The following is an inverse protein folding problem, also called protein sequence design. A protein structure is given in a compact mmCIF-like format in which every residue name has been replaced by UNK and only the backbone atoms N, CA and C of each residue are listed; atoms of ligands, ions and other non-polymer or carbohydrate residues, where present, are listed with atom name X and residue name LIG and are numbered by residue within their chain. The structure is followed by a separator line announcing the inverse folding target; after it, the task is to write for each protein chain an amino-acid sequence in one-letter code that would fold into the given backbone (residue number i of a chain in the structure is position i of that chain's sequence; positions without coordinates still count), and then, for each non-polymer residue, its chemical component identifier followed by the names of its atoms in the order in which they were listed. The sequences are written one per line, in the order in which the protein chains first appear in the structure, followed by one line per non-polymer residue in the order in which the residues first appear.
data_IF_166101892741
#
_entry.id   IF_166101892741
#
_cell.length_a   1.000
_cell.length_b   1.000
_cell.length_c   1.000
_cell.angle_alpha   90.00
_cell.angle_beta   90.00
_cell.angle_gamma   90.00
#
_symmetry.space_group_name_H-M   'P 1'
#
loop_
_entity.id
_entity.type
_entity.pdbx_description
1 polymer ?
#
# COMPACT_ATOMS: atom_id res chain seq x y z
N UNK A 1 70.33 -27.54 0.80
CA UNK A 1 70.03 -26.03 1.02
C UNK A 1 69.54 -25.75 -0.58
N UNK A 2 70.31 -25.37 -1.69
CA UNK A 2 69.35 -25.04 -3.15
C UNK A 2 67.86 -25.95 -3.34
N UNK A 3 67.49 -26.71 -3.52
CA UNK A 3 66.26 -27.66 -3.85
C UNK A 3 65.10 -26.60 -2.42
N UNK A 4 65.29 -26.23 -1.72
CA UNK A 4 64.43 -25.64 -0.45
C UNK A 4 64.57 -23.82 -0.98
N UNK A 5 65.16 -23.30 -2.18
CA UNK A 5 65.10 -22.26 -2.17
C UNK A 5 64.47 -22.03 -3.72
N UNK A 6 64.37 -23.31 -4.52
CA UNK A 6 63.72 -23.37 -5.40
C UNK A 6 62.03 -23.68 -5.64
N UNK A 7 61.61 -24.18 -4.37
CA UNK A 7 60.39 -24.43 -3.87
C UNK A 7 59.50 -23.29 -3.66
N UNK A 8 60.77 -21.98 -2.83
CA UNK A 8 59.81 -20.67 -2.51
C UNK A 8 59.58 -20.33 -3.33
N UNK A 9 60.61 -20.04 -4.70
CA UNK A 9 59.99 -19.86 -5.57
C UNK A 9 58.65 -20.09 -6.53
N UNK A 10 58.67 -21.39 -6.62
CA UNK A 10 57.43 -21.87 -7.46
C UNK A 10 56.58 -21.77 -6.68
N UNK A 11 56.49 -21.78 -5.23
CA UNK A 11 55.10 -21.09 -4.60
C UNK A 11 54.77 -19.81 -4.33
N UNK A 12 56.08 -18.77 -4.68
CA UNK A 12 55.55 -17.50 -4.95
C UNK A 12 55.23 -17.48 -6.12
N UNK A 13 55.71 -18.01 -7.65
CA UNK A 13 54.89 -17.64 -8.84
C UNK A 13 53.86 -18.24 -8.96
N UNK A 14 53.52 -19.64 -8.12
CA UNK A 14 51.79 -19.81 -8.27
C UNK A 14 50.75 -18.55 -7.40
N UNK A 15 51.40 -18.22 -6.68
CA UNK A 15 50.43 -17.44 -5.31
C UNK A 15 50.13 -15.84 -6.12
N UNK A 16 51.53 -15.91 -7.27
CA UNK A 16 51.22 -14.06 -7.86
C UNK A 16 50.31 -14.55 -9.15
N UNK A 17 50.82 -15.81 -10.19
CA UNK A 17 49.45 -16.51 -10.53
C UNK A 17 48.16 -16.51 -10.29
N UNK A 18 47.74 -16.88 -9.03
CA UNK A 18 46.94 -16.97 -8.47
C UNK A 18 46.12 -15.56 -8.00
N UNK A 19 46.44 -14.62 -7.59
CA UNK A 19 46.41 -13.37 -7.47
C UNK A 19 45.42 -13.06 -8.71
N UNK A 20 46.63 -12.72 -9.80
CA UNK A 20 46.54 -12.45 -11.32
C UNK A 20 44.85 -12.48 -11.62
N UNK A 21 44.65 -14.39 -11.52
CA UNK A 21 43.61 -14.93 -11.98
C UNK A 21 42.38 -14.46 -10.84
N UNK A 22 42.93 -13.61 -9.66
CA UNK A 22 41.53 -13.05 -9.12
C UNK A 22 41.14 -11.83 -9.14
N UNK A 23 41.61 -11.13 -9.58
CA UNK A 23 41.78 -9.69 -10.47
C UNK A 23 41.18 -9.86 -11.38
N UNK A 24 41.05 -10.67 -12.16
CA UNK A 24 40.22 -10.78 -13.47
C UNK A 24 38.78 -10.95 -13.26
N UNK A 25 38.63 -12.03 -11.98
CA UNK A 25 37.23 -12.37 -12.07
C UNK A 25 36.34 -11.07 -11.85
N UNK A 26 36.62 -9.97 -11.69
CA UNK A 26 35.83 -8.89 -11.29
C UNK A 26 35.27 -7.72 -12.62
N UNK A 27 35.78 -8.56 -13.35
CA UNK A 27 34.91 -7.85 -14.97
C UNK A 27 33.70 -8.13 -15.44
N UNK A 28 32.80 -8.81 -14.77
CA UNK A 28 31.35 -9.37 -15.36
C UNK A 28 30.58 -8.85 -14.80
N UNK A 29 30.76 -7.31 -14.16
CA UNK A 29 29.65 -6.16 -13.70
C UNK A 29 29.21 -5.94 -15.15
N UNK A 30 27.61 -5.74 -15.63
CA UNK A 30 26.90 -5.38 -16.27
C UNK A 30 27.08 -3.90 -16.22
N UNK A 31 27.50 -3.00 -17.15
CA UNK A 31 28.19 -2.00 -17.48
C UNK A 31 26.73 -1.23 -17.22
N UNK A 32 26.76 -0.33 -16.27
CA UNK A 32 25.46 0.41 -15.39
C UNK A 32 25.03 1.47 -16.42
N UNK A 33 26.11 1.96 -17.34
CA UNK A 33 25.75 3.21 -18.13
C UNK A 33 24.38 2.37 -19.56
N UNK A 34 24.64 1.22 -19.82
CA UNK A 34 23.56 0.14 -20.59
C UNK A 34 22.05 -0.12 -19.43
N UNK A 35 22.20 -0.06 -18.34
CA UNK A 35 20.81 0.16 -17.51
C UNK A 35 19.92 1.18 -17.58
N UNK A 36 18.34 0.47 -17.69
CA UNK A 36 17.37 1.47 -17.79
C UNK A 36 16.85 1.56 -16.04
N UNK A 37 17.01 2.25 -15.34
CA UNK A 37 16.92 1.75 -13.86
C UNK A 37 14.96 2.09 -13.61
N UNK A 38 14.08 1.69 -14.18
CA UNK A 38 13.31 1.55 -13.43
C UNK A 38 12.64 2.33 -12.05
N UNK A 39 11.79 3.41 -11.74
CA UNK A 39 11.66 3.46 -10.63
C UNK A 39 10.10 3.94 -10.21
N UNK A 40 9.45 4.01 -11.19
CA UNK A 40 7.72 3.15 -11.31
C UNK A 40 7.23 3.07 -12.79
N UNK A 41 6.06 2.36 -13.10
CA UNK A 41 5.12 1.63 -13.90
C UNK A 41 4.00 1.89 -13.86
N UNK A 42 3.52 2.52 -15.10
CA UNK A 42 2.40 2.52 -15.12
C UNK A 42 1.27 1.59 -16.26
N UNK A 43 0.61 0.83 -15.80
CA UNK A 43 0.05 0.23 -16.85
C UNK A 43 -1.84 0.62 -17.10
N UNK A 44 -1.79 0.93 -18.25
CA UNK A 44 -3.12 0.71 -18.92
C UNK A 44 -2.89 -0.27 -19.78
N UNK A 45 -4.48 -0.48 -19.92
CA UNK A 45 -5.13 -1.58 -21.03
C UNK A 45 -5.40 -0.66 -22.50
N UNK A 46 -5.12 -1.79 -23.51
CA UNK A 46 -5.08 -1.01 -24.68
C UNK A 46 -6.40 -2.05 -25.69
N UNK A 47 -6.83 -1.75 -26.69
CA UNK A 47 -7.52 -2.88 -27.56
C UNK A 47 -6.97 -3.93 -27.58
N UNK A 48 -5.39 -4.21 -27.76
CA UNK A 48 -4.45 -5.20 -28.20
C UNK A 48 -3.58 -5.06 -27.21
N UNK A 49 -3.43 -6.12 -26.03
CA UNK A 49 -2.99 -5.87 -25.23
C UNK A 49 -2.16 -4.44 -24.23
N UNK A 50 -1.47 -3.90 -23.85
CA UNK A 50 -0.55 -2.97 -22.81
C UNK A 50 -0.07 -2.10 -22.85
N UNK A 51 -0.48 -0.60 -22.56
CA UNK A 51 0.80 0.28 -22.67
C UNK A 51 1.48 0.01 -21.46
N UNK A 52 2.85 0.85 -21.29
CA UNK A 52 3.39 0.80 -20.00
C UNK A 52 3.66 1.82 -20.20
N UNK A 53 3.60 3.04 -19.22
CA UNK A 53 4.23 4.37 -19.10
C UNK A 53 5.43 3.97 -17.85
N UNK A 54 6.64 4.63 -18.14
CA UNK A 54 7.61 3.96 -17.57
C UNK A 54 8.53 5.27 -16.91
N UNK A 55 8.80 5.29 -15.53
CA UNK A 55 9.93 6.37 -15.14
C UNK A 55 11.12 5.80 -14.87
N UNK A 56 12.22 6.31 -15.63
CA UNK A 56 13.77 5.60 -14.74
C UNK A 56 14.63 6.10 -14.65
N UNK A 57 15.96 6.31 -14.18
CA UNK A 57 16.86 6.44 -14.12
C UNK A 57 17.70 6.24 -15.56
N UNK A 58 18.46 7.46 -15.73
CA UNK A 58 19.38 7.52 -16.57
C UNK A 58 20.60 8.09 -16.03
N UNK A 59 21.98 6.67 -16.33
CA UNK A 59 22.63 7.08 -16.01
C UNK A 59 23.49 7.67 -16.79
N UNK A 60 23.78 9.30 -16.41
CA UNK A 60 24.91 10.08 -16.98
C UNK A 60 26.17 10.88 -16.33
N UNK A 61 26.23 12.11 -16.82
CA UNK A 61 27.11 13.18 -16.10
C UNK A 61 26.26 13.89 -14.96
N UNK A 62 24.61 13.35 -15.45
CA UNK A 62 23.93 13.72 -14.19
C UNK A 62 22.50 12.49 -14.04
N UNK A 63 22.40 12.50 -12.91
CA UNK A 63 21.04 11.60 -12.55
C UNK A 63 19.95 12.30 -13.07
N UNK A 64 19.30 11.79 -14.41
CA UNK A 64 17.73 12.47 -14.33
C UNK A 64 16.89 11.43 -14.48
N UNK A 65 15.92 11.79 -13.75
CA UNK A 65 14.43 11.07 -13.92
C UNK A 65 14.05 11.37 -15.67
N UNK A 66 13.92 10.07 -16.32
CA UNK A 66 13.52 10.61 -17.93
C UNK A 66 11.88 9.63 -17.78
N UNK A 67 11.05 10.15 -19.11
CA UNK A 67 9.88 9.16 -18.77
C UNK A 67 9.63 8.84 -20.62
N UNK A 68 9.05 7.32 -20.45
CA UNK A 68 8.99 6.99 -21.57
C UNK A 68 7.69 5.61 -21.53
N UNK A 69 7.34 5.65 -22.92
CA UNK A 69 6.08 4.67 -23.09
C UNK A 69 6.33 3.38 -24.07
N UNK A 70 5.78 2.56 -23.84
CA UNK A 70 5.88 1.07 -24.93
C UNK A 70 4.79 0.49 -24.99
N UNK A 71 4.45 -0.20 -25.82
CA UNK A 71 3.10 -1.10 -25.98
C UNK A 71 3.37 -2.59 -26.29
N UNK A 72 2.80 -3.75 -25.96
CA UNK A 72 2.99 -4.76 -25.99
C UNK A 72 1.79 -5.69 -25.63
N UNK A 73 1.45 -6.73 -26.48
CA UNK A 73 0.37 -7.52 -26.19
C UNK A 73 0.51 -8.12 -24.64
N UNK A 74 1.53 -8.27 -24.13
CA UNK A 74 1.92 -8.69 -22.67
C UNK A 74 2.69 -7.41 -21.69
N UNK A 75 2.42 -7.42 -20.26
CA UNK A 75 3.20 -5.94 -19.64
C UNK A 75 4.56 -6.62 -19.94
N UNK A 76 5.34 -8.24 -20.08
CA UNK A 76 6.87 -8.19 -20.22
C UNK A 76 7.07 -7.49 -21.28
N UNK A 77 6.34 -8.40 -22.71
CA UNK A 77 6.79 -7.41 -23.72
C UNK A 77 6.84 -5.65 -23.81
N UNK A 78 5.39 -5.14 -23.61
CA UNK A 78 5.57 -4.16 -23.76
C UNK A 78 6.92 -3.27 -23.00
N UNK A 79 7.49 -3.85 -21.42
CA UNK A 79 8.59 -3.40 -20.99
C UNK A 79 9.91 -3.92 -21.50
N UNK A 80 9.95 -5.13 -22.38
CA UNK A 80 11.29 -5.50 -23.09
C UNK A 80 11.09 -4.48 -24.45
N UNK A 81 10.14 -3.91 -25.07
CA UNK A 81 9.93 -3.18 -26.43
C UNK A 81 10.80 -1.66 -25.90
N UNK A 82 10.68 -1.47 -24.89
CA UNK A 82 11.56 0.07 -24.34
C UNK A 82 13.19 -0.52 -24.61
N UNK A 83 13.57 -1.42 -24.79
CA UNK A 83 14.89 -1.83 -25.03
C UNK A 83 15.25 -1.44 -26.84
N UNK A 84 14.35 -1.46 -27.71
CA UNK A 84 14.41 -1.23 -29.04
C UNK A 84 14.55 0.36 -29.20
N UNK A 85 13.88 1.21 -28.12
CA UNK A 85 13.50 2.60 -28.22
C UNK A 85 14.73 3.19 -27.85
N UNK A 86 15.51 2.67 -26.76
CA UNK A 86 16.42 3.32 -25.64
C UNK A 86 17.71 2.31 -26.05
N UNK A 87 17.98 1.56 -26.50
CA UNK A 87 18.92 0.68 -26.35
C UNK A 87 19.52 0.32 -25.06
N UNK A 88 18.66 0.84 -24.08
CA UNK A 88 18.92 0.19 -22.55
C UNK A 88 18.40 -0.62 -22.20
N UNK A 89 18.71 -1.65 -21.33
CA UNK A 89 18.37 -2.97 -20.51
C UNK A 89 17.43 -2.30 -19.28
N UNK A 90 15.90 -2.59 -19.28
CA UNK A 90 15.35 -2.47 -18.30
C UNK A 90 16.02 -3.20 -16.84
N UNK A 91 16.11 -2.79 -15.57
CA UNK A 91 16.45 -3.45 -14.58
C UNK A 91 15.13 -3.10 -13.35
N UNK A 92 14.79 -3.88 -12.86
CA UNK A 92 13.24 -3.47 -12.01
C UNK A 92 13.89 -3.52 -10.63
N UNK A 93 14.82 -3.84 -9.94
CA UNK A 93 15.37 -3.55 -8.71
C UNK A 93 14.87 -2.20 -7.87
N UNK A 94 14.97 -1.23 -8.53
CA UNK A 94 15.07 -0.10 -7.78
C UNK A 94 13.25 0.87 -8.28
N UNK A 95 12.59 -0.31 -8.79
CA UNK A 95 10.91 -0.33 -9.00
C UNK A 95 10.14 0.31 -7.36
N UNK A 96 9.78 1.44 -7.46
CA UNK A 96 9.05 1.98 -6.02
C UNK A 96 7.62 1.78 -6.05
N UNK A 97 7.35 1.92 -7.22
CA UNK A 97 5.40 1.44 -7.21
C UNK A 97 5.17 1.35 -8.69
N UNK A 98 3.85 0.29 -8.48
CA UNK A 98 2.95 -0.06 -9.64
C UNK A 98 1.83 0.62 -9.71
N UNK A 99 1.05 1.47 -11.04
CA UNK A 99 -0.14 2.07 -11.04
C UNK A 99 -0.81 1.04 -12.31
N UNK A 100 -2.00 0.80 -11.72
CA UNK A 100 -2.86 0.37 -12.74
C UNK A 100 -3.81 1.19 -12.79
N UNK A 101 -4.09 0.95 -14.53
CA UNK A 101 -5.33 1.96 -15.21
C UNK A 101 -6.63 1.43 -13.99
N UNK A 102 -7.84 2.21 -14.23
CA UNK A 102 -9.11 1.89 -14.01
C UNK A 102 -9.13 0.68 -14.24
N UNK A 103 -9.12 0.70 -15.65
CA UNK A 103 -9.68 -0.36 -16.87
C UNK A 103 -9.24 -1.82 -16.87
N UNK A 104 -7.93 -1.64 -16.29
CA UNK A 104 -6.98 -2.84 -15.93
C UNK A 104 -7.29 -3.88 -14.51
N UNK A 105 -8.35 -2.51 -13.59
CA UNK A 105 -8.45 -2.56 -12.35
C UNK A 105 -10.19 -3.36 -12.71
N UNK A 106 -10.77 -3.30 -13.66
CA UNK A 106 -12.03 -3.49 -13.65
C UNK A 106 -12.34 -4.87 -14.71
N UNK A 107 -10.91 -4.88 -15.76
CA UNK A 107 -10.92 -6.14 -16.38
C UNK A 107 -10.47 -7.38 -15.31
N UNK A 108 -9.73 -7.27 -14.88
CA UNK A 108 -8.89 -7.66 -13.61
C UNK A 108 -7.40 -7.82 -13.70
N UNK A 109 -6.68 -7.89 -12.59
CA UNK A 109 -5.37 -8.08 -12.41
C UNK A 109 -4.72 -9.09 -12.47
N UNK A 110 -5.24 -9.99 -12.69
CA UNK A 110 -4.01 -11.41 -12.65
C UNK A 110 -3.33 -11.80 -13.92
N UNK A 111 -3.65 -11.35 -15.05
CA UNK A 111 -2.56 -11.23 -16.38
C UNK A 111 -1.03 -10.04 -15.81
N UNK A 112 -1.90 -9.02 -15.51
CA UNK A 112 -0.91 -7.62 -15.26
C UNK A 112 -0.20 -7.81 -14.09
N UNK A 113 -0.11 -8.99 -13.27
CA UNK A 113 -0.26 -8.88 -12.14
C UNK A 113 0.85 -10.82 -11.96
N UNK A 114 0.88 -11.21 -12.87
CA UNK A 114 1.63 -12.59 -13.14
C UNK A 114 3.08 -11.80 -13.54
N UNK A 115 3.43 -11.14 -13.95
CA UNK A 115 4.91 -10.26 -14.26
C UNK A 115 5.58 -10.12 -12.82
N UNK A 116 5.18 -9.38 -12.03
CA UNK A 116 5.62 -9.18 -10.83
C UNK A 116 5.82 -10.22 -9.86
N UNK A 117 4.93 -11.09 -10.08
CA UNK A 117 5.09 -12.41 -9.31
C UNK A 117 6.38 -13.56 -9.46
N UNK A 118 6.72 -13.70 -10.71
CA UNK A 118 7.24 -14.25 -11.86
C UNK A 118 9.01 -13.80 -12.10
N UNK A 119 8.59 -12.66 -11.98
CA UNK A 119 10.07 -11.77 -12.51
C UNK A 119 10.71 -11.81 -11.52
N UNK A 120 12.04 -12.52 -11.19
CA UNK A 120 12.79 -12.34 -10.22
C UNK A 120 13.46 -10.69 -9.70
N UNK A 121 13.54 -10.15 -10.34
CA UNK A 121 14.36 -8.66 -10.25
C UNK A 121 13.11 -7.59 -9.93
N UNK A 122 12.10 -8.13 -9.43
CA UNK A 122 10.70 -7.60 -8.89
C UNK A 122 10.54 -7.39 -7.20
N UNK A 123 11.03 -6.48 -6.69
CA UNK A 123 10.71 -6.35 -5.62
C UNK A 123 9.67 -6.48 -4.87
N UNK A 124 9.10 -7.25 -3.77
CA UNK A 124 8.10 -8.13 -2.91
C UNK A 124 7.27 -6.10 -2.51
N UNK A 125 8.34 -5.91 -2.15
CA UNK A 125 7.86 -4.33 -1.26
C UNK A 125 7.42 -3.35 -2.35
N UNK A 126 6.97 -3.45 -3.64
CA UNK A 126 7.20 -2.36 -4.33
C UNK A 126 5.26 -1.63 -3.80
N UNK A 127 5.35 -0.97 -3.82
CA UNK A 127 4.10 0.03 -3.77
C UNK A 127 2.89 0.03 -4.66
N UNK A 128 1.49 -0.42 -4.60
CA UNK A 128 0.47 -0.72 -5.56
C UNK A 128 -0.83 0.26 -5.67
N UNK A 129 -0.96 0.59 -6.62
CA UNK A 129 -1.94 1.58 -6.81
C UNK A 129 -3.26 1.57 -7.85
N UNK A 130 -3.86 2.14 -7.85
CA UNK A 130 -4.99 2.29 -9.04
C UNK A 130 -5.04 3.22 -9.40
N UNK A 131 -5.52 4.11 -10.55
CA UNK A 131 -5.35 5.51 -11.27
C UNK A 131 -7.11 5.55 -11.45
N UNK A 132 -7.22 6.61 -10.99
CA UNK A 132 -8.46 6.94 -11.36
C UNK A 132 -8.93 7.19 -12.55
N UNK A 133 -8.45 6.99 -13.67
CA UNK A 133 -8.66 6.75 -14.88
C UNK A 133 -7.79 5.92 -15.63
N UNK A 134 -6.62 6.73 -16.08
CA UNK A 134 -5.10 6.60 -17.13
C UNK A 134 -4.22 6.52 -16.16
N UNK A 135 -3.33 5.08 -16.05
CA UNK A 135 -2.19 5.45 -15.55
C UNK A 135 -0.99 6.60 -16.27
N UNK A 136 -0.76 6.40 -17.84
CA UNK A 136 -0.66 7.52 -18.42
C UNK A 136 -0.88 8.66 -18.08
N UNK A 137 -1.41 9.11 -17.99
CA UNK A 137 -1.92 10.75 -17.88
C UNK A 137 -1.36 11.33 -16.34
N UNK A 138 -0.74 10.37 -15.00
CA UNK A 138 -0.76 10.43 -14.17
C UNK A 138 1.08 10.76 -14.36
N UNK A 139 1.21 9.65 -15.13
CA UNK A 139 2.58 9.59 -15.28
C UNK A 139 3.17 11.37 -16.27
N UNK A 140 2.41 10.91 -17.69
CA UNK A 140 2.70 12.33 -17.99
C UNK A 140 2.63 13.85 -17.21
N UNK A 141 1.89 13.81 -16.27
CA UNK A 141 1.54 14.79 -15.82
C UNK A 141 2.75 15.67 -14.53
N UNK A 142 3.51 14.40 -14.59
CA UNK A 142 4.21 14.13 -13.35
C UNK A 142 5.86 13.58 -13.74
N UNK A 143 6.46 14.26 -15.01
CA UNK A 143 7.53 13.63 -15.77
C UNK A 143 8.60 13.58 -15.68
N UNK A 144 8.80 14.64 -14.74
CA UNK A 144 10.20 15.56 -15.21
C UNK A 144 10.68 15.83 -13.66
N UNK A 145 12.11 15.28 -13.99
CA UNK A 145 13.36 15.34 -12.38
C UNK A 145 12.28 15.65 -10.89
N UNK A 146 12.37 15.60 -9.94
CA UNK A 146 12.02 15.48 -8.51
C UNK A 146 10.55 15.39 -8.10
N UNK A 147 9.98 16.27 -9.60
CA UNK A 147 8.62 15.86 -8.96
C UNK A 147 7.67 15.22 -9.91
N UNK A 148 8.94 13.89 -10.65
CA UNK A 148 8.20 12.31 -11.28
C UNK A 148 7.47 11.72 -10.41
N UNK A 149 6.23 11.28 -10.67
CA UNK A 149 5.23 9.96 -9.92
C UNK A 149 5.59 9.37 -8.82
N UNK A 150 7.24 8.67 -9.73
CA UNK A 150 7.80 7.79 -8.98
C UNK A 150 9.22 7.70 -8.04
N UNK A 151 9.65 9.14 -7.95
CA UNK A 151 9.78 9.66 -6.83
C UNK A 151 9.02 10.02 -5.60
N UNK A 152 7.71 10.36 -5.71
CA UNK A 152 6.38 10.28 -4.66
C UNK A 152 6.17 9.27 -4.25
N UNK A 153 6.88 8.39 -4.31
CA UNK A 153 6.07 6.59 -4.35
C UNK A 153 6.28 6.88 -2.86
N UNK A 154 7.38 6.84 -2.20
CA UNK A 154 7.93 6.81 -1.05
C UNK A 154 7.07 7.80 0.26
N UNK A 155 6.94 9.14 -0.44
CA UNK A 155 6.09 10.14 -0.07
C UNK A 155 4.55 9.50 0.32
N UNK A 156 4.04 9.14 -0.65
CA UNK A 156 2.73 8.28 -0.85
C UNK A 156 2.15 7.84 0.41
N UNK A 157 3.57 6.45 0.30
CA UNK A 157 3.34 5.65 1.89
C UNK A 157 3.35 6.21 2.96
N UNK A 158 4.27 6.99 2.68
CA UNK A 158 4.81 8.07 3.78
C UNK A 158 3.39 8.78 4.63
N UNK A 159 2.84 9.75 3.57
CA UNK A 159 1.59 10.16 3.55
C UNK A 159 0.78 9.63 4.15
N UNK A 160 -0.19 7.70 3.78
CA UNK A 160 -0.79 6.97 4.02
C UNK A 160 -0.28 6.86 5.97
N UNK A 161 1.12 6.44 5.88
CA UNK A 161 0.97 6.25 7.18
C UNK A 161 1.00 7.32 7.98
N UNK A 162 0.97 8.48 7.76
CA UNK A 162 0.70 9.68 8.66
C UNK A 162 -0.60 9.83 8.63
N UNK A 163 -1.46 9.80 8.05
CA UNK A 163 -2.81 10.27 7.74
C UNK A 163 -3.54 9.22 8.33
N UNK A 164 -3.58 8.25 8.16
CA UNK A 164 -4.19 6.63 7.86
C UNK A 164 -5.73 6.76 6.98
N UNK A 165 -5.96 7.28 6.80
CA UNK A 165 -7.17 7.39 5.49
C UNK A 165 -6.98 6.69 4.15
N UNK A 166 -6.08 5.59 3.75
CA UNK A 166 -5.64 4.90 2.80
C UNK A 166 -5.55 3.61 3.30
N UNK A 167 -5.37 2.09 2.76
CA UNK A 167 -5.11 1.29 2.69
C UNK A 167 -3.63 0.89 1.63
N UNK A 168 -2.60 1.13 2.46
CA UNK A 168 -1.33 1.12 1.56
C UNK A 168 -1.15 -0.74 1.29
N UNK A 169 -0.73 -0.92 -0.03
CA UNK A 169 -0.82 -2.36 -0.43
C UNK A 169 0.74 -2.43 -0.92
N UNK A 170 1.25 -3.45 -0.75
CA UNK A 170 2.37 -4.40 -1.58
C UNK A 170 2.69 -5.32 -2.69
N UNK A 171 3.26 -5.54 -3.27
CA UNK A 171 3.33 -6.76 -4.29
C UNK A 171 2.91 -7.86 -3.41
N UNK A 172 3.87 -8.20 -2.20
CA UNK A 172 3.78 -9.00 -1.19
C UNK A 172 2.28 -9.30 -0.58
N UNK A 173 1.91 -8.10 -0.32
CA UNK A 173 0.35 -8.22 0.47
C UNK A 173 -0.74 -9.22 -0.88
N UNK A 174 -0.92 -8.22 -1.71
CA UNK A 174 -1.45 -8.37 -2.75
C UNK A 174 -1.49 -9.74 -3.24
N UNK A 175 -0.10 -10.10 -3.61
CA UNK A 175 0.50 -11.61 -4.38
C UNK A 175 -0.04 -12.88 -2.70
N UNK A 176 -0.10 -12.55 -1.66
CA UNK A 176 -0.77 -13.60 -0.49
C UNK A 176 -2.14 -13.37 -0.42
N UNK A 177 -3.17 -12.47 -0.40
CA UNK A 177 -4.34 -12.47 -0.60
C UNK A 177 -4.80 -13.06 -1.70
N UNK A 178 -4.35 -12.74 -3.35
CA UNK A 178 -4.66 -13.91 -4.67
C UNK A 178 -4.31 -15.20 -4.21
N UNK A 179 -3.46 -15.96 -3.69
CA UNK A 179 -2.87 -17.10 -3.00
C UNK A 179 -4.11 -17.46 -1.69
N UNK A 180 -4.68 -16.91 -1.13
CA UNK A 180 -5.57 -17.11 -0.46
C UNK A 180 -6.92 -17.86 -0.75
N UNK A 181 -7.95 -18.47 -0.09
CA UNK A 181 -8.88 -19.29 0.16
C UNK A 181 -9.63 -18.09 -0.68
N UNK A 182 -9.90 -16.48 0.04
CA UNK A 182 -11.00 -15.63 -0.03
C UNK A 182 -10.15 -14.48 -0.88
N UNK A 183 -10.32 -14.12 -2.41
CA UNK A 183 -9.05 -13.34 -3.00
C UNK A 183 -10.12 -12.13 -2.71
N UNK A 184 -9.53 -10.99 -1.49
CA UNK A 184 -10.04 -9.73 -1.85
C UNK A 184 -8.80 -9.10 -0.71
N UNK A 185 -8.36 -7.74 -1.51
CA UNK A 185 -7.60 -6.94 -1.40
C UNK A 185 -7.66 -5.53 -1.44
N UNK A 186 -7.04 -4.42 -0.89
CA UNK A 186 -7.70 -3.10 -1.61
C UNK A 186 -6.42 -1.91 -1.87
N UNK A 187 -6.12 -1.19 -2.49
CA UNK A 187 -5.39 -0.62 -3.27
C UNK A 187 -5.72 0.49 -2.65
N UNK A 188 -4.83 2.08 -2.48
CA UNK A 188 -5.18 3.16 -3.12
C UNK A 188 -5.15 3.74 -4.16
N UNK A 189 -6.02 4.86 -4.12
CA UNK A 189 -6.08 5.60 -5.97
C UNK A 189 -5.72 6.95 -5.97
N UNK A 190 -5.28 6.99 -6.91
CA UNK A 190 -4.26 8.18 -7.24
C UNK A 190 -5.01 9.15 -8.10
N UNK A 191 -5.40 10.20 -7.76
CA UNK A 191 -5.97 11.05 -8.49
C UNK A 191 -5.64 12.46 -9.01
N UNK A 192 -6.12 13.10 -9.77
CA UNK A 192 -5.65 14.41 -10.46
C UNK A 192 -6.03 15.40 -9.32
N UNK A 193 -5.76 16.33 -9.05
CA UNK A 193 -6.62 17.56 -8.34
C UNK A 193 -5.76 18.70 -8.58
N UNK A 194 -6.08 19.40 -9.67
CA UNK A 194 -5.80 20.55 -10.46
C UNK A 194 -4.18 19.91 -11.20
N UNK A 195 -2.76 20.81 -10.64
CA UNK A 195 -2.24 20.23 -11.36
C UNK A 195 -1.21 19.10 -10.31
N UNK A 196 -1.69 18.51 -9.35
CA UNK A 196 -0.97 17.34 -8.87
C UNK A 196 -1.45 15.87 -8.38
N UNK A 197 -0.65 14.87 -8.38
CA UNK A 197 -0.76 13.86 -8.35
C UNK A 197 -1.13 13.71 -6.49
N UNK A 198 -2.43 12.96 -6.38
CA UNK A 198 -2.63 12.92 -4.67
C UNK A 198 -3.19 11.46 -4.78
N UNK A 199 -3.45 11.41 -3.16
CA UNK A 199 -3.51 9.81 -2.58
C UNK A 199 -5.82 10.44 -2.68
N UNK A 200 -6.25 9.56 -2.86
CA UNK A 200 -7.78 9.74 -3.55
C UNK A 200 -8.46 9.09 -2.86
N UNK A 201 -9.21 7.59 -2.98
CA UNK A 201 -10.00 6.87 -2.66
C UNK A 201 -9.32 5.59 -2.04
N UNK A 202 -10.12 4.81 -1.87
CA UNK A 202 -9.56 3.27 -1.60
C UNK A 202 -10.19 2.31 -2.18
N UNK A 203 -10.02 1.95 -3.22
CA UNK A 203 -10.31 0.91 -4.19
C UNK A 203 -10.20 -0.42 -3.93
N UNK A 204 -11.32 -1.00 -3.82
CA UNK A 204 -11.38 -2.61 -2.87
C UNK A 204 -11.70 -3.83 -4.40
N UNK A 205 -11.14 -4.79 -4.10
CA UNK A 205 -11.08 -6.03 -4.95
C UNK A 205 -11.31 -7.10 -4.97
N UNK A 206 -12.40 -7.88 -5.62
CA UNK A 206 -12.36 -9.40 -5.15
C UNK A 206 -12.29 -10.25 -6.41
N UNK A 207 -11.70 -11.55 -6.64
CA UNK A 207 -10.94 -12.35 -7.47
C UNK A 207 -10.20 -11.30 -8.42
N UNK A 208 -9.73 -10.48 -8.01
CA UNK A 208 -7.98 -9.52 -8.32
C UNK A 208 -9.80 -8.67 -9.62
N UNK A 209 -10.70 -8.37 -9.44
CA UNK A 209 -11.67 -7.61 -10.29
C UNK A 209 -11.77 -6.15 -9.38
N UNK A 210 -11.92 -5.20 -9.59
CA UNK A 210 -11.98 -3.60 -8.77
C UNK A 210 -13.60 -3.99 -8.65
N UNK A 211 -13.87 -3.49 -7.61
CA UNK A 211 -15.57 -3.76 -7.18
C UNK A 211 -16.05 -2.85 -6.88
N UNK A 212 -15.14 -1.77 -6.11
CA UNK A 212 -16.12 -0.32 -5.73
C UNK A 212 -14.58 0.55 -5.46
N UNK A 213 -15.02 1.80 -4.30
CA UNK A 213 -14.44 2.71 -3.73
C UNK A 213 -14.97 2.81 -2.44
N UNK A 214 -14.46 3.17 -1.79
CA UNK A 214 -14.34 3.67 -0.26
C UNK A 214 -14.09 5.22 -0.47
N UNK A 215 -14.90 6.10 0.43
CA UNK A 215 -14.69 7.63 0.10
C UNK A 215 -13.34 7.73 1.29
N UNK A 216 -13.17 8.47 1.92
CA UNK A 216 -11.95 9.10 2.84
C UNK A 216 -12.65 8.49 3.86
N UNK A 217 -13.94 8.91 4.39
CA UNK A 217 -14.43 8.43 5.93
C UNK A 217 -14.86 6.64 6.20
N UNK A 218 -14.88 5.92 4.78
CA UNK A 218 -14.79 4.46 4.61
C UNK A 218 -13.56 3.79 4.75
N UNK A 219 -12.77 4.63 4.14
CA UNK A 219 -11.21 4.35 4.03
C UNK A 219 -10.36 4.36 5.32
N UNK A 220 -11.29 5.41 6.21
CA UNK A 220 -10.56 5.60 7.50
C UNK A 220 -10.91 4.57 8.53
N UNK A 221 -12.60 3.98 8.36
CA UNK A 221 -13.43 3.17 9.23
C UNK A 221 -12.71 1.88 8.68
N UNK A 222 -11.88 1.66 7.19
CA UNK A 222 -11.27 0.31 6.80
C UNK A 222 -10.27 0.32 7.29
N UNK A 223 -9.36 0.93 7.55
CA UNK A 223 -8.16 1.15 8.26
C UNK A 223 -7.97 0.99 9.47
N UNK A 224 -8.92 1.02 10.36
CA UNK A 224 -9.02 1.48 11.67
C UNK A 224 -9.41 0.28 12.12
N UNK A 225 -9.77 -1.07 11.51
CA UNK A 225 -10.50 -2.12 11.80
C UNK A 225 -10.01 -3.14 11.40
N UNK A 226 -8.99 -2.86 10.64
CA UNK A 226 -8.23 -3.72 9.75
C UNK A 226 -6.17 -3.53 10.05
N UNK A 227 -6.03 -2.60 10.19
CA UNK A 227 -4.61 -1.86 10.38
C UNK A 227 -4.42 -1.38 11.70
N UNK A 228 -3.10 -0.95 12.00
CA UNK A 228 -3.04 0.13 13.32
C UNK A 228 -2.73 0.84 12.89
N UNK A 229 -3.30 2.02 12.91
CA UNK A 229 -3.01 3.30 12.78
C UNK A 229 -2.38 4.08 13.81
N UNK A 230 -1.35 4.80 13.46
CA UNK A 230 0.15 5.12 14.03
C UNK A 230 -0.19 6.75 14.31
N UNK A 231 -0.88 7.53 13.40
CA UNK A 231 -1.01 8.75 13.40
C UNK A 231 -2.18 9.32 12.34
N UNK A 232 -2.76 10.16 12.55
CA UNK A 232 -4.33 11.01 12.14
C UNK A 232 -4.95 11.56 12.55
N UNK A 233 -5.50 12.02 11.40
CA UNK A 233 -6.66 13.35 12.26
C UNK A 233 -8.19 12.84 11.95
N UNK A 234 -8.82 13.27 12.89
CA UNK A 234 -10.09 13.35 13.08
C UNK A 234 -10.87 14.75 13.35
N UNK A 235 -11.97 15.29 12.55
CA UNK A 235 -12.56 16.62 13.26
C UNK A 235 -13.73 16.27 13.19
N UNK A 236 -14.41 16.58 14.37
CA UNK A 236 -15.40 16.41 15.09
C UNK A 236 -16.25 17.67 15.44
N UNK A 237 -17.10 17.74 14.51
CA UNK A 237 -18.64 18.59 15.17
C UNK A 237 -19.39 18.22 15.95
N UNK A 238 -19.28 19.27 17.12
CA UNK A 238 -19.96 18.72 18.76
C UNK A 238 -20.87 19.45 19.02
N UNK A 239 -22.11 19.27 19.00
CA UNK A 239 -23.35 20.38 19.67
C UNK A 239 -22.82 21.17 20.55
N UNK A 240 -23.38 22.29 21.25
CA UNK A 240 -23.07 23.22 22.30
C UNK A 240 -21.11 23.17 22.20
N UNK A 241 -20.52 22.63 21.35
CA UNK A 241 -19.06 22.78 21.98
C UNK A 241 -18.10 23.36 20.35
N UNK A 242 -18.83 23.10 19.57
CA UNK A 242 -18.13 23.34 17.93
C UNK A 242 -16.99 22.33 17.37
N UNK A 243 -16.23 23.10 16.48
CA UNK A 243 -15.44 22.18 15.89
C UNK A 243 -14.41 22.11 16.62
N UNK A 244 -13.65 20.60 16.62
CA UNK A 244 -12.28 20.42 17.09
C UNK A 244 -11.35 19.45 16.37
N UNK A 245 -10.24 19.20 16.01
CA UNK A 245 -9.01 18.39 15.86
C UNK A 245 -8.42 17.86 16.74
N UNK A 246 -8.96 16.37 16.35
CA UNK A 246 -8.31 14.90 17.60
C UNK A 246 -6.70 14.66 16.36
N UNK A 247 -5.58 14.36 16.94
CA UNK A 247 -4.86 13.71 16.12
C UNK A 247 -4.89 12.56 17.06
N UNK A 248 -5.29 11.30 16.20
CA UNK A 248 -5.16 9.37 16.88
C UNK A 248 -3.95 9.37 16.32
N UNK A 249 -3.69 8.46 17.78
CA UNK A 249 -2.32 8.34 17.67
C UNK A 249 -2.63 6.41 18.28
N UNK A 250 -1.87 5.45 17.57
CA UNK A 250 -1.74 3.54 18.49
C UNK A 250 -3.38 3.29 18.49
N UNK A 251 -3.90 3.04 17.39
CA UNK A 251 -5.04 2.54 17.29
C UNK A 251 -5.01 1.65 17.44
N UNK A 252 -5.57 0.50 17.96
CA UNK A 252 -5.16 -1.32 17.89
C UNK A 252 -6.86 -1.53 17.78
N UNK A 253 -7.12 -2.69 17.06
CA UNK A 253 -8.13 -3.31 16.30
C UNK A 253 -7.87 -4.90 16.81
N UNK A 254 -8.80 -5.48 17.01
CA UNK A 254 -9.10 -6.98 17.24
C UNK A 254 -10.38 -7.42 16.52
N UNK A 255 -10.30 -8.32 15.76
CA UNK A 255 -11.63 -8.81 15.03
C UNK A 255 -11.42 -10.78 16.40
N UNK A 256 -13.01 -10.37 16.63
CA UNK A 256 -13.59 -11.64 17.34
C UNK A 256 -14.30 -12.54 16.13
N UNK A 257 -14.51 -13.83 15.99
CA UNK A 257 -15.64 -14.41 15.12
C UNK A 257 -16.03 -15.37 16.04
N UNK A 258 -17.27 -15.61 15.90
CA UNK A 258 -18.15 -16.72 16.94
C UNK A 258 -19.19 -16.96 15.87
N UNK A 259 -20.00 -18.01 16.75
CA UNK A 259 -21.47 -18.73 16.09
C UNK A 259 -22.58 -18.44 17.03
N UNK A 260 -23.49 -17.54 16.62
CA UNK A 260 -24.74 -17.61 17.43
C UNK A 260 -25.84 -18.46 16.36
N UNK A 261 -26.37 -18.94 16.71
CA UNK A 261 -27.13 -19.87 15.78
C UNK A 261 -26.66 -20.66 14.43
N UNK A 262 -26.14 -20.77 15.12
CA UNK A 262 -24.91 -21.63 13.42
C UNK A 262 -24.84 -19.95 12.29
N UNK A 263 -24.91 -19.00 12.88
CA UNK A 263 -24.62 -17.78 12.04
C UNK A 263 -23.49 -17.17 12.55
N UNK A 264 -22.13 -16.84 11.43
CA UNK A 264 -21.37 -16.08 11.94
C UNK A 264 -21.69 -14.42 12.08
N UNK A 265 -20.96 -14.42 13.60
CA UNK A 265 -20.99 -12.94 14.47
C UNK A 265 -19.66 -12.22 14.50
N UNK A 266 -19.49 -11.35 13.57
CA UNK A 266 -18.31 -10.90 13.89
C UNK A 266 -18.22 -9.87 14.85
N UNK A 267 -16.97 -9.44 16.33
CA UNK A 267 -17.08 -8.07 17.02
C UNK A 267 -15.72 -7.73 16.46
N UNK A 268 -16.13 -6.19 16.63
CA UNK A 268 -14.36 -6.17 15.89
C UNK A 268 -14.52 -4.31 16.89
N UNK A 269 -13.40 -4.90 17.94
CA UNK A 269 -12.75 -4.10 18.63
C UNK A 269 -11.92 -3.24 18.96
N UNK A 270 -12.05 -1.73 18.54
CA UNK A 270 -11.20 -0.87 17.77
C UNK A 270 -10.93 -0.09 19.44
N UNK A 271 -9.31 0.23 19.72
CA UNK A 271 -8.96 1.13 20.78
C UNK A 271 -8.20 2.21 20.23
N UNK A 272 -8.24 3.40 20.46
CA UNK A 272 -7.27 4.35 19.79
C UNK A 272 -7.11 5.33 21.17
N UNK A 273 -5.91 5.90 21.30
CA UNK A 273 -5.01 7.24 21.97
C UNK A 273 -5.55 8.91 21.23
N UNK A 274 -6.09 9.47 21.30
CA UNK A 274 -6.32 10.78 20.75
C UNK A 274 -6.26 11.88 21.45
N UNK A 275 -5.34 13.08 20.46
CA UNK A 275 -4.66 14.84 21.21
C UNK A 275 -5.48 15.48 20.51
N UNK A 276 -5.73 16.74 21.59
CA UNK A 276 -6.47 18.00 20.81
C UNK A 276 -5.04 18.72 20.12
N UNK A 277 -5.34 18.68 18.88
CA UNK A 277 -4.39 19.68 17.96
C UNK A 277 -5.25 21.08 17.82
N UNK A 278 -6.17 21.21 17.99
CA UNK A 278 -6.69 22.40 17.43
C UNK A 278 -8.46 22.43 17.88
N UNK A 279 -8.42 23.39 18.92
CA UNK A 279 -9.50 23.45 19.64
C UNK A 279 -10.01 25.35 20.23
N UNK A 280 -11.26 25.74 19.80
CA UNK A 280 -11.58 27.34 19.61
C UNK A 280 -11.37 27.72 20.91
N UNK A 281 -10.35 28.42 21.13
CA UNK A 281 -9.90 29.39 21.86
C UNK A 281 -10.83 29.86 23.37
N UNK A 282 -12.17 30.18 23.47
CA UNK A 282 -13.04 30.12 24.20
C UNK A 282 -13.33 29.08 24.96
N UNK A 283 -13.13 27.51 24.55
CA UNK A 283 -13.19 26.29 25.10
C UNK A 283 -12.07 25.97 25.48
N UNK A 284 -11.06 26.28 25.53
CA UNK A 284 -9.44 25.75 25.98
C UNK A 284 -9.68 26.71 27.73
N UNK A 285 -10.74 27.36 27.72
CA UNK A 285 -10.93 28.12 29.39
C UNK A 285 -11.89 26.92 30.02
N UNK A 286 -12.48 26.26 29.33
CA UNK A 286 -13.65 25.40 30.13
C UNK A 286 -13.46 24.27 30.13
N UNK A 287 -12.06 23.78 29.82
CA UNK A 287 -11.96 22.20 29.50
C UNK A 287 -11.90 21.32 31.06
N UNK A 288 -13.07 20.87 31.15
CA UNK A 288 -13.59 20.14 32.67
C UNK A 288 -13.80 18.54 32.21
N UNK A 289 -13.82 17.71 33.04
CA UNK A 289 -13.76 15.80 32.82
C UNK A 289 -15.09 16.02 31.77
N UNK A 290 -15.79 16.22 32.00
CA UNK A 290 -17.14 16.25 31.50
C UNK A 290 -17.19 16.82 29.95
N UNK A 291 -16.48 17.50 29.57
CA UNK A 291 -16.15 17.65 27.93
C UNK A 291 -15.15 16.74 27.41
N UNK A 292 -14.24 16.31 28.05
CA UNK A 292 -13.49 15.20 27.54
C UNK A 292 -13.83 14.30 27.81
N UNK A 293 -15.25 13.49 28.35
CA UNK A 293 -15.75 12.33 28.02
C UNK A 293 -16.96 12.77 26.76
N UNK A 294 -17.50 13.67 27.11
CA UNK A 294 -17.70 14.28 24.94
C UNK A 294 -17.40 14.13 23.98
N UNK A 295 -15.84 14.42 24.22
CA UNK A 295 -14.89 14.36 22.88
C UNK A 295 -14.68 12.74 22.77
N UNK A 296 -14.75 12.03 23.40
CA UNK A 296 -14.44 10.59 23.48
C UNK A 296 -15.50 10.00 23.16
N UNK A 297 -16.52 10.09 23.29
CA UNK A 297 -17.80 9.31 22.70
C UNK A 297 -18.33 10.23 21.59
N UNK A 298 -18.06 11.75 21.04
CA UNK A 298 -18.11 11.87 19.55
C UNK A 298 -17.31 11.19 19.02
N UNK A 299 -15.58 10.92 19.39
CA UNK A 299 -14.84 10.05 18.50
C UNK A 299 -15.29 8.38 18.24
N UNK A 300 -15.87 8.10 19.21
CA UNK A 300 -15.86 6.44 19.05
C UNK A 300 -17.25 6.39 17.99
N UNK A 301 -18.26 7.39 18.25
CA UNK A 301 -19.97 7.16 17.65
C UNK A 301 -18.73 7.53 16.27
N UNK A 302 -17.98 8.20 15.81
CA UNK A 302 -17.98 8.79 14.63
C UNK A 302 -16.87 7.77 13.83
N UNK A 303 -15.88 7.02 14.67
CA UNK A 303 -14.89 6.09 13.99
C UNK A 303 -15.73 4.51 13.83
N UNK A 304 -16.89 4.28 14.62
CA UNK A 304 -18.20 3.34 15.03
C UNK A 304 -18.32 3.55 13.28
N UNK A 305 -19.62 4.71 13.19
CA UNK A 305 -20.31 4.88 12.02
C UNK A 305 -19.01 4.72 10.80
N UNK A 306 -18.17 5.08 10.54
CA UNK A 306 -17.30 4.85 9.36
C UNK A 306 -16.83 3.51 9.01
N UNK A 307 -16.42 2.48 10.23
CA UNK A 307 -16.42 1.24 10.27
C UNK A 307 -17.78 0.46 9.98
N UNK A 308 -18.97 0.89 10.12
CA UNK A 308 -20.17 0.28 9.81
C UNK A 308 -20.47 0.79 8.42
N UNK A 309 -20.23 2.09 8.27
CA UNK A 309 -20.29 2.15 6.54
C UNK A 309 -19.41 1.50 6.07
N UNK A 310 -17.98 0.96 6.31
CA UNK A 310 -17.01 0.59 4.73
C UNK A 310 -17.19 -1.20 5.04
N UNK A 311 -18.11 -1.97 6.05
CA UNK A 311 -18.59 -2.80 5.91
C UNK A 311 -19.71 -3.29 5.19
N UNK A 312 -20.84 -2.44 5.83
CA UNK A 312 -22.26 -1.93 5.15
C UNK A 312 -22.29 -1.89 3.45
N UNK A 313 -20.93 -1.15 2.65
CA UNK A 313 -20.54 -1.28 1.58
C UNK A 313 -19.95 -2.47 1.06
N UNK A 314 -18.70 -3.00 1.30
CA UNK A 314 -17.83 -3.41 1.21
C UNK A 314 -18.64 -5.01 0.87
N UNK A 315 -19.10 -5.38 2.50
CA UNK A 315 -19.56 -6.56 2.68
C UNK A 315 -20.56 -6.84 2.55
N UNK A 316 -21.60 -6.35 2.94
CA UNK A 316 -22.98 -6.51 2.65
C UNK A 316 -23.39 -5.88 1.25
N UNK A 317 -23.31 -5.14 0.92
CA UNK A 317 -23.90 -4.91 0.02
C UNK A 317 -22.98 -5.46 -1.39
N UNK A 318 -22.00 -5.30 -1.44
CA UNK A 318 -21.00 -5.56 -2.78
C UNK A 318 -20.55 -7.23 -2.22
N UNK A 319 -20.11 -7.78 -1.34
CA UNK A 319 -20.26 -9.30 -1.26
C UNK A 319 -18.60 -9.08 -0.85
N UNK A 320 -18.02 -8.58 -0.39
CA UNK A 320 -16.50 -8.67 -0.60
C UNK A 320 -15.72 -8.78 0.66
N UNK A 321 -15.13 -9.53 1.37
CA UNK A 321 -14.55 -9.95 2.36
C UNK A 321 -12.84 -9.09 2.21
N UNK A 322 -12.84 -7.50 2.43
CA UNK A 322 -11.56 -7.20 2.96
C UNK A 322 -11.15 -6.59 4.33
N UNK A 323 -12.06 -7.19 5.14
CA UNK A 323 -12.16 -7.11 6.47
C UNK A 323 -11.64 -8.58 6.94
N UNK A 324 -10.92 -9.46 5.88
CA UNK A 324 -10.36 -10.43 7.18
C UNK A 324 -11.26 -11.45 7.62
N UNK A 325 -12.97 -11.57 7.40
CA UNK A 325 -13.93 -12.07 8.35
C UNK A 325 -13.64 -13.83 7.80
N UNK A 326 -12.91 -13.91 6.53
CA UNK A 326 -12.44 -15.66 6.41
C UNK A 326 -11.37 -15.80 7.03
N UNK A 327 -10.52 -14.59 7.46
CA UNK A 327 -9.07 -15.43 8.34
C UNK A 327 -9.72 -15.30 9.82
N UNK A 328 -10.61 -14.61 10.50
CA UNK A 328 -10.82 -14.73 11.90
C UNK A 328 -11.53 -15.92 11.83
N UNK A 329 -12.58 -16.06 11.53
CA UNK A 329 -13.24 -17.47 11.02
C UNK A 329 -12.54 -19.03 11.16
N UNK A 330 -11.72 -18.92 9.76
CA UNK A 330 -10.84 -19.95 9.58
C UNK A 330 -10.21 -20.18 11.37
N UNK A 331 -9.48 -19.00 11.82
CA UNK A 331 -8.17 -19.23 13.07
C UNK A 331 -9.42 -19.40 14.38
N UNK A 332 -10.81 -19.01 14.42
CA UNK A 332 -11.35 -19.19 15.61
C UNK A 332 -12.93 -20.15 15.63
N UNK A 333 -12.85 -20.35 14.01
CA UNK A 333 -13.97 -21.47 14.13
C UNK A 333 -13.87 -22.31 12.93
N UNK A 334 -13.00 -23.07 13.05
CA UNK A 334 -12.01 -23.64 12.01
C UNK A 334 -12.95 -24.73 11.87
N UNK A 335 -13.68 -25.44 12.18
CA UNK A 335 -14.77 -26.83 11.74
C UNK A 335 -15.54 -26.00 11.16
N UNK A 336 -16.17 -24.82 11.65
CA UNK A 336 -17.20 -24.14 10.55
C UNK A 336 -16.58 -23.52 9.59
N UNK A 337 -15.10 -23.19 9.35
CA UNK A 337 -14.85 -23.07 7.96
C UNK A 337 -14.55 -24.28 7.13
N UNK A 338 -14.13 -24.85 7.73
CA UNK A 338 -13.78 -26.26 6.56
C UNK A 338 -14.93 -26.83 5.67
N UNK A 339 -16.24 -26.28 6.67
CA UNK A 339 -17.71 -26.80 5.95
C UNK A 339 -17.83 -25.73 4.65
N UNK A 340 -17.77 -24.34 5.42
CA UNK A 340 -18.47 -23.29 4.78
C UNK A 340 -17.51 -22.39 4.00
N UNK A 341 -16.15 -22.77 3.68
CA UNK A 341 -15.68 -21.98 3.03
C UNK A 341 -15.51 -21.62 1.36
N UNK A 342 -16.22 -23.10 1.00
CA UNK A 342 -16.33 -23.20 -0.59
C UNK A 342 -17.72 -22.41 -0.95
N UNK A 343 -18.17 -22.10 -0.02
CA UNK A 343 -20.00 -21.19 -0.20
C UNK A 343 -19.71 -19.72 0.16
N UNK A 344 -18.45 -19.54 1.28
CA UNK A 344 -17.84 -18.49 1.85
C UNK A 344 -19.11 -17.11 1.43
N UNK A 345 -19.15 -16.91 0.36
CA UNK A 345 -19.36 -15.83 -0.21
C UNK A 345 -21.44 -15.57 -0.16
N UNK A 346 -21.69 -16.79 0.19
CA UNK A 346 -23.08 -16.88 0.44
C UNK A 346 -23.30 -17.09 1.62
N UNK A 347 -22.38 -16.74 2.99
CA UNK A 347 -22.24 -16.54 4.45
C UNK A 347 -22.02 -15.44 4.60
N UNK A 348 -21.25 -14.76 3.50
CA UNK A 348 -20.92 -13.50 3.90
C UNK A 348 -21.98 -12.59 3.77
N UNK A 349 -23.01 -13.24 3.22
CA UNK A 349 -24.77 -12.08 3.48
C UNK A 349 -25.16 -12.11 4.80
N UNK A 350 -24.92 -13.56 5.52
CA UNK A 350 -25.78 -13.35 6.66
C UNK A 350 -25.24 -13.01 8.20
N UNK A 351 -23.99 -12.47 7.37
CA UNK A 351 -23.11 -12.28 8.67
C UNK A 351 -23.69 -11.65 9.68
N UNK A 352 -23.44 -11.63 10.92
CA UNK A 352 -24.19 -10.31 12.00
C UNK A 352 -22.26 -9.66 12.42
N UNK A 353 -22.48 -8.67 12.64
CA UNK A 353 -21.29 -7.52 13.21
C UNK A 353 -21.65 -6.92 14.44
N UNK A 354 -20.44 -6.53 15.68
CA UNK A 354 -21.13 -5.67 16.43
C UNK A 354 -19.65 -4.71 16.16
N UNK A 355 -19.40 -3.62 15.97
CA UNK A 355 -18.50 -2.48 16.64
C UNK A 355 -18.62 -1.90 17.83
N UNK A 356 -17.45 -2.41 18.64
CA UNK A 356 -17.20 -1.60 19.52
C UNK A 356 -15.74 -0.40 19.29
N UNK A 357 -15.96 0.99 19.55
CA UNK A 357 -15.35 1.80 19.91
C UNK A 357 -14.47 2.25 21.11
N UNK A 358 -13.89 2.26 21.62
CA UNK A 358 -13.11 2.99 23.16
C UNK A 358 -11.84 3.96 22.59
N UNK A 359 -11.88 5.09 22.94
CA UNK A 359 -11.07 6.15 22.78
C UNK A 359 -10.52 7.13 24.53
N UNK A 360 -9.33 6.93 24.55
CA UNK A 360 -8.85 7.99 25.52
C UNK A 360 -8.35 9.46 24.71
N UNK A 361 -9.04 10.49 25.30
CA UNK A 361 -8.72 11.71 24.67
C UNK A 361 -7.78 12.58 25.56
N UNK A 362 -6.54 12.95 25.46
CA UNK A 362 -5.19 13.04 26.36
C UNK A 362 -5.20 14.58 26.44
N UNK A 363 -4.94 15.54 27.44
CA UNK A 363 -4.56 16.87 26.72
C UNK A 363 -3.51 17.09 25.94
N UNK A 364 -2.83 18.14 25.37
CA UNK A 364 -2.36 18.48 24.53
C UNK A 364 -0.63 17.86 24.88
N UNK A 365 -0.37 16.94 23.42
CA UNK A 365 0.97 16.84 23.66
C UNK A 365 1.71 17.99 23.92
N UNK A 366 2.66 17.99 25.27
CA UNK A 366 3.54 18.99 25.11
C UNK A 366 4.94 18.68 24.04
N UNK A 367 4.61 18.93 23.16
CA UNK A 367 6.19 18.84 22.23
C UNK A 367 7.32 19.30 22.72
N UNK A 368 7.99 19.55 23.67
CA UNK A 368 9.33 19.75 24.59
C UNK A 368 9.03 20.96 23.32
N UNK A 369 9.14 22.27 23.86
CA UNK A 369 9.85 23.45 23.35
C UNK A 369 11.01 22.71 22.87
N UNK A 370 11.69 23.23 21.66
CA UNK A 370 13.07 23.36 21.23
C UNK A 370 13.60 24.20 22.26
N UNK A 371 14.58 24.42 22.94
CA UNK A 371 15.32 24.65 23.51
C UNK A 371 16.13 25.74 23.02
N UNK A 372 15.42 27.01 23.19
CA UNK A 372 15.75 28.04 22.41
C UNK A 372 16.73 29.48 23.43
#
# INVERSE_FOLDING_TARGET
MKTARWIKYILAALLAVSCFVSLTACSFGSDISKKMMIQGIGIDKEEEGYLVSVHYLRSGEEVKMDFIQSQGTTVYEALQNLTLQTGLIPTYSHNAMVVFSKECAQEGLTNVFDFFIRYHETRPTVDLFVAQDRAETLFQLQSEGQYALATQAKSFAEADSATNKFAGSTVLDVANRMASEYNAFALPELAIVGEHVQLGNTAYFRDNQLIGYFNREQSRGYVAAVYTIRKGVVVLDIPDIGTISLKLENTSSKITADLIDDVPHFQIDVSCKAYISEINQDLRKKLSLDVYEKFETALNETLKLQIESAIEQAVIRDNTDIFNFDVALQQQQTEYWKVHRDSWAQELAKIKYTVNVTSSVDRVQQEASPAF
#
